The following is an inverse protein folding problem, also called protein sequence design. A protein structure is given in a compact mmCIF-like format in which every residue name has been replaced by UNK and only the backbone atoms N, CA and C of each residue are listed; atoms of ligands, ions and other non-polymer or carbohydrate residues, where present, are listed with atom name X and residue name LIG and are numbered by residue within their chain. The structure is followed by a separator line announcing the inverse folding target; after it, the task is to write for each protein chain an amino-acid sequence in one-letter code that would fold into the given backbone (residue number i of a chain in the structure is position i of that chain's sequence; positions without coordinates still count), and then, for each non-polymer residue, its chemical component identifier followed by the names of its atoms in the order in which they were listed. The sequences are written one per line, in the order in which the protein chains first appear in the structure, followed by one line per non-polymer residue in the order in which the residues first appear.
data_IF_263056078645
#
_entry.id   IF_263056078645
#
_cell.length_a   1.000
_cell.length_b   1.000
_cell.length_c   1.000
_cell.angle_alpha   90.00
_cell.angle_beta   90.00
_cell.angle_gamma   90.00
#
_symmetry.space_group_name_H-M   'P 1'
#
loop_
_entity.id
_entity.type
_entity.pdbx_description
1 polymer ?
#
# COMPACT_ATOMS: atom_id res chain seq x y z
N UNK A 1 -27.84 -19.31 10.95
CA UNK A 1 -26.77 -18.64 11.50
C UNK A 1 -25.53 -18.57 11.31
N UNK A 2 -25.08 -20.00 10.58
CA UNK A 2 -23.99 -20.28 9.73
C UNK A 2 -23.50 -19.05 8.62
N UNK A 3 -24.82 -18.76 8.25
CA UNK A 3 -24.20 -17.66 6.56
C UNK A 3 -24.28 -16.33 7.24
N UNK A 4 -24.27 -15.96 8.25
CA UNK A 4 -23.74 -14.46 8.73
C UNK A 4 -22.21 -14.29 9.07
N UNK A 5 -21.85 -15.29 9.55
CA UNK A 5 -20.46 -15.76 9.96
C UNK A 5 -19.38 -15.71 9.05
N UNK A 6 -19.86 -16.08 7.81
CA UNK A 6 -18.80 -16.45 6.62
C UNK A 6 -18.59 -14.91 6.21
N UNK A 7 -19.97 -13.89 6.24
CA UNK A 7 -20.06 -12.43 5.62
C UNK A 7 -18.50 -12.02 6.19
N UNK A 8 -18.80 -12.04 7.64
CA UNK A 8 -17.88 -11.12 8.31
C UNK A 8 -16.30 -11.58 8.14
N UNK A 9 -16.05 -13.10 7.98
CA UNK A 9 -14.73 -13.14 7.71
C UNK A 9 -14.06 -12.57 6.06
N UNK A 10 -14.98 -12.00 5.67
CA UNK A 10 -14.34 -11.92 3.98
C UNK A 10 -14.37 -9.90 4.19
N UNK A 11 -14.54 -9.13 5.12
CA UNK A 11 -14.42 -8.09 5.16
C UNK A 11 -13.05 -7.79 5.75
N UNK A 12 -12.45 -8.85 6.57
CA UNK A 12 -11.20 -8.62 6.93
C UNK A 12 -9.94 -8.44 5.99
N UNK A 13 -10.38 -9.06 4.88
CA UNK A 13 -8.77 -8.91 4.12
C UNK A 13 -9.05 -8.28 2.91
N UNK A 14 -9.59 -6.89 3.61
CA UNK A 14 -9.46 -5.95 2.80
C UNK A 14 -9.03 -4.62 3.18
N UNK A 15 -7.66 -4.75 4.11
CA UNK A 15 -6.64 -4.02 4.22
C UNK A 15 -5.79 -3.86 3.78
N UNK A 16 -5.93 -3.95 2.08
CA UNK A 16 -4.64 -3.34 0.85
C UNK A 16 -4.28 -2.26 1.35
N UNK A 17 -3.26 -2.53 1.88
CA UNK A 17 -2.27 -1.31 2.48
C UNK A 17 -2.41 -0.18 1.13
N UNK A 18 -2.74 0.85 1.78
CA UNK A 18 -2.83 2.21 0.55
C UNK A 18 -1.43 3.07 0.33
N UNK A 19 -0.69 2.02 -0.49
CA UNK A 19 0.42 2.42 -1.37
C UNK A 19 -0.25 3.80 -1.70
N UNK A 20 0.86 5.06 -0.68
CA UNK A 20 0.09 6.72 -1.70
C UNK A 20 0.81 6.32 -2.87
N UNK A 21 -0.43 6.41 -3.95
CA UNK A 21 -0.57 6.06 -5.10
C UNK A 21 0.64 6.77 -6.32
N UNK A 22 1.89 6.39 -6.15
CA UNK A 22 3.24 6.69 -6.95
C UNK A 22 3.89 5.71 -7.41
N UNK A 23 3.83 4.77 -7.27
CA UNK A 23 4.79 3.62 -7.32
C UNK A 23 6.41 3.50 -6.57
N UNK A 24 6.91 2.84 -6.85
CA UNK A 24 8.78 2.90 -6.55
C UNK A 24 9.03 3.93 -7.90
N UNK A 25 10.33 4.43 -7.96
CA UNK A 25 10.67 4.72 -8.84
C UNK A 25 11.82 4.16 -9.54
N UNK A 26 11.81 3.86 -10.59
CA UNK A 26 12.94 2.67 -12.05
C UNK A 26 14.34 3.02 -11.15
N UNK A 27 14.83 3.91 -10.33
CA UNK A 27 16.35 4.67 -10.47
C UNK A 27 16.24 4.07 -8.64
N UNK A 28 15.54 3.74 -8.08
CA UNK A 28 15.21 3.52 -7.13
C UNK A 28 16.50 2.01 -6.75
N UNK A 29 17.39 2.44 -5.05
CA UNK A 29 18.45 1.21 -5.26
C UNK A 29 18.02 -0.02 -5.08
N UNK A 30 18.77 -1.52 -5.12
CA UNK A 30 18.39 -2.75 -4.97
C UNK A 30 18.15 -3.00 -3.35
N UNK A 31 16.93 -3.70 -2.98
CA UNK A 31 16.19 -3.61 -1.80
C UNK A 31 15.28 -2.41 -1.28
N UNK A 32 15.43 -0.84 -1.98
CA UNK A 32 14.70 0.02 -1.71
C UNK A 32 13.33 0.08 -2.50
N UNK A 33 12.21 1.04 -2.17
CA UNK A 33 11.54 1.65 -2.67
C UNK A 33 11.68 3.04 -2.54
N UNK A 34 12.05 3.61 -3.50
CA UNK A 34 11.81 5.49 -3.42
C UNK A 34 10.70 6.12 -4.25
N UNK A 35 10.06 7.29 -3.48
CA UNK A 35 9.17 7.89 -4.17
C UNK A 35 9.36 9.23 -4.02
N UNK A 36 8.12 9.90 -5.12
CA UNK A 36 8.00 11.15 -4.86
C UNK A 36 6.97 11.53 -4.14
N UNK A 37 7.41 12.11 -2.78
CA UNK A 37 6.02 12.68 -2.14
C UNK A 37 5.57 13.80 -2.52
N UNK A 38 4.81 13.95 -3.81
CA UNK A 38 4.01 15.20 -4.51
C UNK A 38 3.37 16.38 -3.39
N UNK A 39 3.05 16.19 -2.48
CA UNK A 39 2.78 17.18 -1.58
C UNK A 39 3.67 17.79 -1.09
N UNK A 40 4.95 17.07 -0.83
CA UNK A 40 6.14 18.09 -0.03
C UNK A 40 7.56 18.16 -1.15
N UNK A 41 7.16 17.96 -2.43
CA UNK A 41 8.47 17.44 -3.16
C UNK A 41 9.48 17.22 -3.27
N UNK A 42 9.52 16.10 -1.90
CA UNK A 42 10.55 15.85 -1.12
C UNK A 42 10.82 14.16 -1.63
N UNK A 43 11.66 13.03 -2.38
CA UNK A 43 12.15 11.52 -2.00
C UNK A 43 12.65 11.68 -0.91
N UNK A 44 11.56 10.49 -0.26
CA UNK A 44 11.83 9.09 0.75
C UNK A 44 12.00 7.63 0.37
N UNK A 45 12.51 6.79 0.60
CA UNK A 45 12.95 5.56 0.29
C UNK A 45 12.15 4.77 1.79
N UNK A 46 11.61 3.63 1.30
CA UNK A 46 11.72 2.54 2.02
C UNK A 46 11.54 1.16 1.87
#
# INVERSE_FOLDING_TARGET
MIRFCLAALLVLSTTTAFAHGGGCRKSSPPGQCCHMEKKVGKVHCH
#
